data_IF_241170379891
#
_entry.id   IF_241170379891
#
_cell.length_a   1.000
_cell.length_b   1.000
_cell.length_c   1.000
_cell.angle_alpha   90.00
_cell.angle_beta   90.00
_cell.angle_gamma   90.00
#
_symmetry.space_group_name_H-M   'P 1'
#
loop_
_entity.id
_entity.type
_entity.pdbx_description
1 polymer ?
#
# COMPACT_ATOMS: atom_id res chain seq x y z
N UNK A 1 15.05 -65.89 26.51
CA UNK A 1 14.80 -64.75 27.07
C UNK A 1 15.32 -63.72 26.00
N UNK A 2 13.90 -63.48 25.35
CA UNK A 2 12.76 -62.70 25.41
C UNK A 2 12.23 -61.57 26.31
N UNK A 3 12.51 -60.08 25.66
CA UNK A 3 11.48 -59.56 25.88
C UNK A 3 11.46 -58.07 25.44
N UNK A 4 9.96 -58.21 24.17
CA UNK A 4 9.18 -57.10 24.03
C UNK A 4 10.07 -55.55 23.04
N UNK A 5 9.84 -55.71 21.54
CA UNK A 5 8.36 -55.11 20.91
C UNK A 5 7.66 -54.11 21.81
N UNK A 6 7.73 -52.62 21.02
CA UNK A 6 6.86 -51.32 21.58
C UNK A 6 6.63 -51.18 20.09
N UNK A 7 5.05 -50.91 19.76
CA UNK A 7 4.48 -50.51 18.87
C UNK A 7 4.41 -48.80 19.34
N UNK A 8 4.76 -47.95 18.42
CA UNK A 8 3.14 -46.46 18.59
C UNK A 8 3.84 -45.88 17.18
N UNK A 9 3.48 -46.61 15.83
CA UNK A 9 1.72 -45.67 15.77
C UNK A 9 1.49 -44.01 16.15
N UNK A 10 1.90 -43.50 15.23
CA UNK A 10 1.32 -41.87 15.97
C UNK A 10 2.73 -41.44 15.62
N UNK A 11 3.31 -40.05 14.77
CA UNK A 11 2.61 -39.62 14.41
C UNK A 11 3.13 -38.65 12.90
N UNK A 12 1.93 -38.63 12.12
CA UNK A 12 2.17 -37.59 10.91
C UNK A 12 2.21 -36.43 11.48
N UNK A 13 3.58 -35.68 11.17
CA UNK A 13 3.47 -34.15 11.14
C UNK A 13 2.43 -33.69 10.40
N UNK A 14 1.13 -32.84 10.97
CA UNK A 14 0.41 -32.29 9.87
C UNK A 14 1.16 -31.55 9.98
N UNK A 15 2.11 -30.68 8.96
CA UNK A 15 2.09 -29.76 8.68
C UNK A 15 1.69 -28.76 8.70
N UNK A 16 1.36 -28.22 9.85
CA UNK A 16 0.45 -26.73 10.20
C UNK A 16 1.20 -25.50 9.04
N UNK A 17 0.71 -25.51 8.48
CA UNK A 17 0.86 -24.21 7.12
C UNK A 17 0.01 -23.46 8.26
N UNK A 18 0.91 -22.46 9.00
CA UNK A 18 0.57 -21.30 9.46
C UNK A 18 -0.18 -20.70 8.70
N UNK A 19 -2.01 -20.48 8.93
CA UNK A 19 -2.54 -19.12 8.26
C UNK A 19 -1.53 -17.89 8.46
N UNK A 20 -1.27 -17.68 7.12
CA UNK A 20 -0.65 -15.94 7.37
C UNK A 20 -1.82 -15.73 7.29
N UNK A 21 -2.16 -15.02 8.62
CA UNK A 21 -3.16 -14.00 8.24
C UNK A 21 -2.82 -12.43 8.51
N UNK A 22 -3.52 -11.72 7.30
CA UNK A 22 -2.75 -9.95 7.16
C UNK A 22 -2.93 -9.45 8.43
N UNK A 23 -1.68 -9.44 9.16
CA UNK A 23 -1.48 -8.59 10.11
C UNK A 23 -2.10 -7.57 10.21
N UNK A 24 -3.00 -6.85 11.09
CA UNK A 24 -3.11 -5.40 11.41
C UNK A 24 -1.68 -4.63 11.72
N UNK A 25 -2.05 -3.38 10.67
CA UNK A 25 -1.37 -2.33 11.44
C UNK A 25 -0.53 -2.11 13.13
N UNK A 26 0.24 -2.31 13.15
CA UNK A 26 0.91 -2.10 14.98
C UNK A 26 0.82 -0.28 15.13
N UNK A 27 0.40 -0.16 16.53
CA UNK A 27 0.15 1.26 17.33
C UNK A 27 1.81 2.00 16.92
N UNK A 28 2.45 1.33 16.81
CA UNK A 28 4.36 2.19 16.58
C UNK A 28 4.47 2.91 14.60
N UNK A 29 3.90 1.91 14.05
CA UNK A 29 3.82 2.60 12.40
C UNK A 29 3.04 3.37 12.65
N UNK A 30 1.98 2.97 13.10
CA UNK A 30 0.47 4.43 12.65
C UNK A 30 1.06 5.51 13.66
N UNK A 31 1.75 5.47 14.37
CA UNK A 31 2.49 6.49 15.25
C UNK A 31 3.83 7.45 14.11
N UNK A 32 4.24 6.25 13.61
CA UNK A 32 5.19 6.96 12.74
C UNK A 32 4.93 7.43 11.62
N UNK A 33 3.66 7.42 10.55
CA UNK A 33 3.22 7.89 9.81
C UNK A 33 2.62 9.70 9.98
N UNK A 34 1.69 9.39 10.80
CA UNK A 34 1.15 10.75 11.66
C UNK A 34 2.65 11.60 11.78
N UNK A 35 3.38 11.62 12.31
CA UNK A 35 4.71 12.39 12.52
C UNK A 35 5.47 12.54 11.01
N UNK A 36 5.41 11.99 10.25
CA UNK A 36 5.79 11.82 8.52
C UNK A 36 4.89 12.93 8.49
N UNK A 37 3.39 12.51 8.24
CA UNK A 37 2.64 13.35 7.90
C UNK A 37 2.59 15.43 8.16
N UNK A 38 2.61 15.11 9.47
CA UNK A 38 2.59 16.27 10.09
C UNK A 38 4.33 17.47 10.15
N UNK A 39 5.10 16.32 9.78
CA UNK A 39 6.30 17.13 9.15
C UNK A 39 6.41 17.61 7.64
N UNK A 40 6.05 16.75 6.69
CA UNK A 40 6.09 17.35 5.75
C UNK A 40 4.88 18.30 5.50
N UNK A 41 3.63 18.35 5.96
CA UNK A 41 2.46 19.69 6.21
C UNK A 41 3.11 21.14 7.09
N UNK A 42 4.09 20.90 7.45
CA UNK A 42 5.15 21.81 8.00
C UNK A 42 5.72 22.66 6.95
N UNK A 43 6.53 22.04 5.99
CA UNK A 43 7.14 22.47 5.07
C UNK A 43 6.21 22.38 3.57
N UNK A 44 5.64 22.27 3.37
CA UNK A 44 4.93 22.37 2.14
C UNK A 44 3.22 22.00 2.79
N UNK A 45 2.65 23.23 2.72
CA UNK A 45 1.54 22.95 3.70
C UNK A 45 -0.06 22.41 2.64
N UNK A 46 -0.63 21.61 3.45
CA UNK A 46 -1.58 21.23 2.59
C UNK A 46 -3.05 21.27 3.24
N UNK A 47 -4.43 21.72 3.07
CA UNK A 47 -5.55 21.58 3.49
C UNK A 47 -6.08 20.14 4.21
N UNK A 48 -7.12 20.48 5.75
CA UNK A 48 -7.44 19.23 5.37
C UNK A 48 -7.96 18.60 4.80
N UNK A 49 -8.97 19.38 4.03
CA UNK A 49 -9.78 19.17 2.82
C UNK A 49 -9.12 18.25 1.73
N UNK A 50 -8.23 19.01 1.37
CA UNK A 50 -7.17 18.48 0.76
C UNK A 50 -6.75 17.01 0.95
N UNK A 51 -6.27 16.70 2.03
CA UNK A 51 -5.60 15.65 2.91
C UNK A 51 -7.10 14.58 3.00
N UNK A 52 -8.04 14.97 3.34
CA UNK A 52 -9.00 13.98 3.37
C UNK A 52 -9.76 13.33 1.56
N UNK A 53 -9.53 14.28 0.76
CA UNK A 53 -9.99 14.13 -0.62
C UNK A 53 -8.81 13.16 -0.89
N UNK A 54 -7.71 13.40 -0.95
CA UNK A 54 -6.48 12.78 -1.33
C UNK A 54 -6.44 11.13 -0.86
N UNK A 55 -6.40 11.22 0.85
CA UNK A 55 -6.45 10.13 1.36
C UNK A 55 -7.57 9.30 1.04
N UNK A 56 -9.00 9.18 0.92
CA UNK A 56 -9.72 8.86 0.76
C UNK A 56 -10.45 8.56 -0.35
N UNK A 57 -10.20 9.45 -1.56
CA UNK A 57 -10.89 9.33 -2.94
C UNK A 57 -9.74 8.79 -4.04
N UNK A 58 -8.44 8.81 -3.63
CA UNK A 58 -7.43 8.97 -4.33
C UNK A 58 -7.76 9.79 -5.68
N UNK A 59 -8.49 10.56 -5.27
CA UNK A 59 -8.47 11.89 -6.16
C UNK A 59 -7.48 13.13 -6.30
N UNK A 60 -6.63 12.93 -6.59
CA UNK A 60 -5.78 14.39 -7.25
C UNK A 60 -6.16 15.24 -8.24
N UNK A 61 -7.69 15.39 -8.84
CA UNK A 61 -8.06 16.07 -9.36
C UNK A 61 -8.87 17.18 -8.61
N UNK A 62 -8.28 18.69 -8.52
CA UNK A 62 -9.09 19.77 -7.45
C UNK A 62 -8.45 20.02 -6.38
N UNK A 63 -7.11 19.58 -6.39
CA UNK A 63 -6.45 19.87 -5.03
C UNK A 63 -6.07 21.32 -5.11
N UNK A 64 -6.63 22.11 -4.44
CA UNK A 64 -6.38 23.68 -3.69
C UNK A 64 -5.09 23.98 -3.12
N UNK A 65 -3.87 24.64 -3.82
CA UNK A 65 -2.68 24.55 -4.22
C UNK A 65 -2.05 23.23 -4.35
N UNK A 66 -1.81 23.43 -5.74
CA UNK A 66 -1.48 22.01 -6.85
C UNK A 66 0.42 22.15 -6.17
N UNK A 67 1.04 23.10 -6.28
CA UNK A 67 2.34 23.03 -5.55
C UNK A 67 2.69 22.73 -4.61
N UNK A 68 2.23 23.43 -3.44
CA UNK A 68 2.41 23.08 -1.99
C UNK A 68 1.94 21.57 -1.98
N UNK A 69 0.97 20.82 -2.85
CA UNK A 69 0.62 19.18 -2.56
C UNK A 69 1.87 18.63 -3.01
N UNK A 70 2.34 18.63 -4.84
CA UNK A 70 3.44 17.81 -5.30
C UNK A 70 4.67 17.76 -4.17
N UNK A 71 4.95 19.09 -3.29
CA UNK A 71 6.21 18.38 -2.31
C UNK A 71 5.81 18.44 -1.40
N UNK A 72 4.44 18.65 -0.92
CA UNK A 72 4.11 17.29 0.26
C UNK A 72 4.22 15.72 -0.02
N UNK A 73 4.03 15.43 -1.58
CA UNK A 73 4.69 14.19 -1.80
C UNK A 73 5.58 13.40 -1.88
N UNK A 74 6.75 14.18 -2.43
CA UNK A 74 7.70 14.44 -2.62
C UNK A 74 8.58 14.10 -1.00
N UNK A 75 8.04 15.44 -0.35
CA UNK A 75 8.84 15.07 1.25
C UNK A 75 8.14 13.54 2.00
N UNK A 76 7.33 12.98 1.42
CA UNK A 76 6.67 11.78 2.45
C UNK A 76 7.91 10.81 2.01
N UNK A 77 7.47 10.87 0.25
CA UNK A 77 8.26 9.63 -0.35
C UNK A 77 10.17 9.74 0.18
N UNK A 78 10.58 11.00 0.01
CA UNK A 78 12.12 10.91 0.60
C UNK A 78 12.12 10.33 2.31
N UNK A 79 11.05 10.75 3.20
CA UNK A 79 10.77 10.03 4.56
C UNK A 79 11.12 8.56 4.54
N UNK A 80 10.20 8.07 3.46
CA UNK A 80 10.02 6.74 3.25
C UNK A 80 10.53 6.13 2.47
N UNK A 81 12.22 6.49 2.05
CA UNK A 81 13.28 6.36 1.40
C UNK A 81 12.70 5.85 0.20
N UNK A 82 11.59 6.36 -0.88
CA UNK A 82 11.16 6.01 -2.15
C UNK A 82 12.12 7.27 -3.13
N UNK A 83 12.02 8.13 -2.28
CA UNK A 83 12.93 9.41 -3.23
C UNK A 83 13.84 10.01 -2.79
N UNK A 84 15.13 10.15 -3.25
CA UNK A 84 15.97 11.54 -2.60
C UNK A 84 15.78 12.38 -2.49
N UNK A 85 16.55 13.34 -1.81
CA UNK A 85 16.34 14.78 -1.93
C UNK A 85 16.27 15.25 -3.19
N UNK A 86 16.76 15.21 -4.32
CA UNK A 86 16.67 15.27 -5.91
C UNK A 86 15.44 15.09 -6.22
N UNK A 87 14.63 13.71 -5.79
CA UNK A 87 13.59 13.37 -6.76
C UNK A 87 13.92 11.93 -7.41
N UNK A 88 15.49 11.12 -7.32
CA UNK A 88 15.49 10.09 -7.50
C UNK A 88 14.66 8.87 -7.18
N UNK A 89 14.68 7.64 -7.81
CA UNK A 89 13.52 6.84 -7.28
C UNK A 89 14.47 5.74 -6.74
N UNK A 90 14.32 5.34 -5.19
CA UNK A 90 14.78 4.46 -4.99
C UNK A 90 14.50 2.80 -4.75
N UNK A 91 14.22 2.17 -6.38
CA UNK A 91 13.46 1.26 -6.60
C UNK A 91 13.83 -0.04 -5.65
N UNK A 92 15.28 -0.11 -5.11
CA UNK A 92 15.03 -1.34 -3.73
C UNK A 92 14.67 -1.39 -2.85
N UNK A 93 14.28 0.08 -2.21
CA UNK A 93 13.54 0.44 -0.68
C UNK A 93 11.85 -0.07 -1.37
N UNK A 94 11.39 0.90 -2.40
CA UNK A 94 9.95 0.70 -3.21
C UNK A 94 9.72 -0.53 -3.06
N UNK A 95 10.66 -1.67 -3.71
CA UNK A 95 10.08 -3.01 -3.61
C UNK A 95 10.33 -3.31 -2.61
N UNK A 96 11.23 -3.34 -1.52
CA UNK A 96 10.72 -3.84 0.14
C UNK A 96 9.89 -3.25 0.58
N UNK A 97 8.84 -2.14 0.12
CA UNK A 97 7.88 -1.57 1.22
C UNK A 97 6.83 -2.41 0.15
N UNK A 98 6.89 -2.10 -0.83
CA UNK A 98 5.41 -3.04 -1.26
C UNK A 98 5.15 -4.67 -1.28
N UNK A 99 6.54 -5.30 -0.80
CA UNK A 99 6.98 -6.80 -0.73
C UNK A 99 5.41 -6.67 0.80
N UNK A 100 5.93 -5.71 1.39
CA UNK A 100 5.04 -5.92 2.86
C UNK A 100 3.13 -6.26 2.58
N UNK A 101 3.07 -5.36 1.59
CA UNK A 101 1.48 -5.34 0.58
C UNK A 101 0.76 -6.89 0.31
N UNK A 102 -0.05 -7.22 0.00
CA UNK A 102 -1.20 -7.79 -1.03
C UNK A 102 -0.72 -8.22 -2.47
N UNK A 103 -0.01 -7.03 -2.98
CA UNK A 103 0.53 -7.41 -4.10
C UNK A 103 1.80 -8.73 -4.66
N UNK A 104 1.56 -9.01 -5.49
CA UNK A 104 2.46 -9.81 -5.45
C UNK A 104 3.40 -9.70 -6.48
N UNK A 105 5.08 -10.60 -6.34
CA UNK A 105 6.08 -9.91 -7.09
C UNK A 105 5.94 -9.31 -8.35
N UNK A 106 5.10 -9.72 -9.48
CA UNK A 106 5.29 -9.15 -10.90
C UNK A 106 4.11 -8.12 -10.51
N UNK A 107 3.42 -8.33 -10.13
CA UNK A 107 2.15 -6.33 -9.77
C UNK A 107 3.41 -5.36 -9.36
N UNK A 108 4.56 -5.93 -8.38
CA UNK A 108 5.49 -4.95 -7.66
C UNK A 108 6.34 -4.45 -8.61
N UNK A 109 6.81 -5.67 -9.63
CA UNK A 109 7.75 -4.98 -10.60
C UNK A 109 6.58 -4.54 -11.49
N UNK A 110 5.77 -4.77 -12.03
CA UNK A 110 5.35 -3.73 -12.79
C UNK A 110 5.36 -2.24 -12.62
N UNK A 111 4.79 -2.29 -11.83
CA UNK A 111 4.14 -0.84 -10.44
C UNK A 111 5.42 0.22 -10.82
N UNK A 112 6.50 -0.51 -10.10
CA UNK A 112 7.77 0.27 -10.02
C UNK A 112 8.05 0.51 -11.55
N UNK A 113 8.55 -0.39 -12.15
CA UNK A 113 8.92 -0.11 -13.68
C UNK A 113 8.01 1.26 -14.71
N UNK A 114 7.11 0.78 -14.25
CA UNK A 114 5.88 1.49 -14.94
C UNK A 114 5.33 2.66 -14.41
N UNK A 115 5.94 3.14 -13.31
CA UNK A 115 5.38 4.46 -12.50
C UNK A 115 6.95 4.90 -12.53
N UNK A 116 8.15 4.67 -12.28
CA UNK A 116 9.35 5.44 -12.33
C UNK A 116 9.01 6.06 -12.98
N UNK A 117 9.18 5.53 -14.58
CA UNK A 117 8.80 6.29 -15.76
C UNK A 117 8.28 7.49 -16.05
N UNK A 118 8.95 7.96 -15.33
CA UNK A 118 7.85 9.76 -14.94
C UNK A 118 9.26 10.85 -15.73
N UNK A 119 8.78 11.31 -16.84
CA UNK A 119 9.79 12.53 -17.10
C UNK A 119 9.22 13.51 -16.87
N UNK A 120 10.28 14.15 -15.85
CA UNK A 120 10.44 15.69 -15.12
C UNK A 120 11.25 15.73 -14.35
N UNK A 121 12.12 17.54 -14.74
CA UNK A 121 12.72 18.05 -13.84
C UNK A 121 12.60 18.38 -12.77
N UNK A 122 11.62 18.37 -12.36
CA UNK A 122 11.37 19.13 -10.87
C UNK A 122 10.65 18.05 -10.07
N UNK A 123 10.93 17.69 -8.78
CA UNK A 123 11.23 16.74 -7.55
C UNK A 123 9.70 16.44 -7.40
N UNK A 124 9.12 17.95 -7.00
CA UNK A 124 7.77 17.75 -6.56
C UNK A 124 6.33 17.07 -7.99
N UNK A 125 6.99 17.54 -8.73
CA UNK A 125 6.16 17.28 -10.08
C UNK A 125 6.74 15.97 -9.98
N UNK A 126 8.01 15.38 -9.95
CA UNK A 126 8.29 14.15 -10.53
C UNK A 126 7.45 12.80 -9.34
N UNK A 127 7.46 13.43 -7.97
CA UNK A 127 6.55 12.69 -7.02
C UNK A 127 5.14 12.23 -7.17
N UNK A 128 4.73 14.19 -7.46
CA UNK A 128 3.07 13.99 -8.22
C UNK A 128 2.53 12.88 -9.52
N UNK A 129 3.44 12.86 -10.01
CA UNK A 129 3.27 12.06 -11.07
C UNK A 129 3.42 10.76 -11.02
N UNK A 130 4.74 9.90 -10.07
CA UNK A 130 4.23 8.68 -9.70
C UNK A 130 3.13 8.25 -8.89
N UNK A 131 2.14 9.16 -8.25
CA UNK A 131 1.58 8.99 -6.89
C UNK A 131 0.11 8.79 -8.39
N UNK A 132 0.01 9.59 -9.20
CA UNK A 132 -1.36 9.38 -10.75
C UNK A 132 -1.12 8.17 -11.22
N UNK A 133 0.21 7.66 -11.39
CA UNK A 133 0.85 6.77 -12.32
C UNK A 133 0.35 4.98 -11.32
N UNK A 134 0.59 5.29 -9.92
CA UNK A 134 0.49 4.40 -9.23
C UNK A 134 -1.02 4.13 -8.73
N UNK A 135 -1.80 5.17 -8.28
CA UNK A 135 -2.94 4.70 -8.09
C UNK A 135 -3.87 4.68 -9.26
N UNK A 136 -4.01 4.95 -10.54
CA UNK A 136 -4.47 4.45 -12.03
C UNK A 136 -4.19 2.87 -12.37
N UNK A 137 -2.91 2.36 -11.68
CA UNK A 137 -2.49 1.08 -12.33
C UNK A 137 -2.93 0.24 -10.84
N UNK A 138 -2.92 0.66 -9.90
CA UNK A 138 -3.57 -0.16 -8.81
C UNK A 138 -5.31 -0.17 -8.78
N UNK A 139 -5.78 -0.03 -9.47
CA UNK A 139 -7.30 0.03 -9.48
C UNK A 139 -7.27 -1.50 -10.51
N UNK A 140 -6.39 -1.44 -11.40
CA UNK A 140 -6.67 -2.88 -12.17
C UNK A 140 -5.75 -4.37 -11.39
N UNK A 141 -5.28 -4.14 -10.22
CA UNK A 141 -5.03 -5.18 -9.40
C UNK A 141 -5.91 -5.13 -8.29
N UNK A 142 -7.45 -5.95 -8.69
CA UNK A 142 -8.15 -6.07 -7.58
C UNK A 142 -7.97 -6.72 -6.28
N UNK A 143 -8.19 -5.92 -5.07
CA UNK A 143 -8.12 -6.99 -3.92
C UNK A 143 -8.85 -8.06 -3.61
N UNK A 144 -8.11 -9.30 -3.63
CA UNK A 144 -8.75 -10.91 -3.48
C UNK A 144 -9.82 -10.54 -2.37
N UNK A 145 -9.94 -9.31 -1.56
CA UNK A 145 -11.16 -9.50 -0.70
C UNK A 145 -12.34 -8.25 -1.10
N UNK A 146 -11.66 -7.37 -2.37
CA UNK A 146 -12.92 -7.04 -2.91
C UNK A 146 -14.12 -7.59 -4.10
N UNK A 147 -13.70 -8.77 -4.13
CA UNK A 147 -14.51 -9.59 -5.29
C UNK A 147 -15.40 -10.55 -4.20
N UNK A 148 -15.97 -10.58 -2.83
CA UNK A 148 -16.78 -11.27 -1.80
C UNK A 148 -18.13 -10.05 -1.65
N UNK A 149 -18.76 -9.89 -2.47
CA UNK A 149 -19.92 -9.29 -1.92
C UNK A 149 -20.67 -8.13 -3.31
N UNK A 150 -20.97 -8.94 -4.20
CA UNK A 150 -22.41 -8.57 -5.30
C UNK A 150 -22.93 -9.37 -5.15
N UNK A 151 -23.62 -10.30 -4.37
CA UNK A 151 -24.61 -11.47 -5.20
C UNK A 151 -25.84 -11.89 -4.30
N UNK A 152 -25.88 -11.28 -2.73
CA UNK A 152 -26.76 -11.32 -1.57
C UNK A 152 -27.37 -10.61 -1.05
N UNK A 153 -27.80 -9.80 -1.97
CA UNK A 153 -29.39 -8.89 -1.20
C UNK A 153 -30.48 -8.71 -2.06
N UNK A 154 -31.03 -9.69 -3.18
CA UNK A 154 -32.59 -10.01 -3.75
C UNK A 154 -33.48 -10.12 -1.57
N UNK A 155 -33.76 -9.17 -1.17
CA UNK A 155 -35.09 -9.41 -0.48
C UNK A 155 -36.20 -9.38 -1.19
N UNK A 156 -36.65 -10.31 -1.73
CA UNK A 156 -38.11 -10.54 -2.29
C UNK A 156 -39.19 -10.18 -1.13
N UNK A 157 -39.62 -8.65 -1.24
CA UNK A 157 -40.42 -8.06 -0.26
C UNK A 157 -42.31 -8.09 -1.17
N UNK A 158 -42.59 -9.05 -1.46
CA UNK A 158 -43.69 -8.82 -1.95
C UNK A 158 -44.65 -10.12 -1.50
N UNK A 159 -45.10 -10.21 -0.06
CA UNK A 159 -45.68 -10.66 0.43
C UNK A 159 -46.67 -10.87 1.63
N UNK A 160 -47.13 -9.94 1.77
CA UNK A 160 -48.30 -9.32 2.92
C UNK A 160 -49.69 -8.29 2.54
#
# INVERSE_FOLDING_TARGET
MLTTLICFLGSLLLAFAKPTFPQSPSTAEMSNDLALIRLCNQTSPISLATMNSVLINKQLSGVSNAEGFKCFLHCLYNNYNWMDEDGGFMLSNMKGSLEATRLDELSIEFLIYKCTSVDSSDRCERAFKFTECFWSETKTFPDESAAVDSSDYRIDWAAK
#
